data_IF_830633978846
#
_entry.id   IF_830633978846
#
_cell.length_a   1.000
_cell.length_b   1.000
_cell.length_c   1.000
_cell.angle_alpha   90.00
_cell.angle_beta   90.00
_cell.angle_gamma   90.00
#
_symmetry.space_group_name_H-M   'P 1'
#
loop_
_entity.id
_entity.type
_entity.pdbx_description
1 polymer ?
#
# COMPACT_ATOMS: atom_id res chain seq x y z
N UNK A 1 -0.10 -30.77 16.71
CA UNK A 1 -0.84 -30.14 15.09
C UNK A 1 -0.10 -28.10 15.01
N UNK A 2 0.64 -28.12 14.55
CA UNK A 2 1.38 -26.64 15.01
C UNK A 2 0.52 -25.95 13.39
N UNK A 3 -0.46 -24.89 14.32
CA UNK A 3 -1.08 -24.21 13.60
C UNK A 3 0.26 -23.09 12.92
N UNK A 4 -0.09 -22.55 11.46
CA UNK A 4 0.91 -21.06 11.41
C UNK A 4 0.33 -20.15 12.73
N UNK A 5 1.19 -19.49 13.46
CA UNK A 5 1.02 -18.38 14.18
C UNK A 5 0.96 -17.15 13.54
N UNK A 6 0.17 -16.68 13.38
CA UNK A 6 -0.03 -15.50 12.61
C UNK A 6 0.27 -14.39 13.57
N UNK A 7 0.30 -14.79 14.82
CA UNK A 7 0.55 -13.23 15.59
C UNK A 7 1.73 -12.41 15.62
N UNK A 8 1.25 -11.46 15.22
CA UNK A 8 2.49 -10.44 15.03
C UNK A 8 2.71 -10.05 13.81
N UNK A 9 2.37 -11.16 12.35
CA UNK A 9 2.30 -11.06 10.89
C UNK A 9 1.17 -10.19 10.35
N UNK A 10 2.03 -9.15 9.79
CA UNK A 10 1.03 -8.46 8.67
C UNK A 10 0.58 -8.97 7.32
N UNK A 11 -0.09 -8.44 7.01
CA UNK A 11 -0.23 -8.05 5.54
C UNK A 11 0.94 -7.45 4.95
N UNK A 12 1.81 -7.87 4.03
CA UNK A 12 2.98 -6.92 3.61
C UNK A 12 3.21 -6.18 2.65
N UNK A 13 2.00 -5.38 1.96
CA UNK A 13 1.35 -4.05 1.14
C UNK A 13 0.88 -3.18 2.45
N UNK A 14 -0.18 -3.19 2.98
CA UNK A 14 -1.20 -2.80 3.59
C UNK A 14 -0.89 -2.60 5.13
N UNK A 15 -0.34 -3.64 5.34
CA UNK A 15 0.45 -3.21 7.21
C UNK A 15 -0.46 -3.59 8.19
N UNK A 16 -1.90 -4.25 7.43
CA UNK A 16 -2.66 -5.06 8.23
C UNK A 16 -2.46 -6.34 8.68
N UNK A 17 -2.73 -6.48 10.27
CA UNK A 17 -2.87 -7.82 10.71
C UNK A 17 -3.46 -9.36 9.95
N UNK A 18 -2.72 -10.15 9.57
CA UNK A 18 -3.18 -11.27 8.57
C UNK A 18 -4.70 -11.84 9.29
N UNK A 19 -5.31 -12.24 8.13
CA UNK A 19 -6.73 -12.52 8.86
C UNK A 19 -7.39 -13.94 8.04
N UNK A 20 -7.07 -14.95 7.50
CA UNK A 20 -7.03 -16.09 8.00
C UNK A 20 -8.36 -16.12 6.23
N UNK A 21 -9.67 -15.21 7.17
CA UNK A 21 -11.10 -15.36 6.24
C UNK A 21 -10.61 -14.54 4.96
N UNK A 22 -9.59 -13.55 4.72
CA UNK A 22 -9.95 -12.94 3.53
C UNK A 22 -8.72 -13.45 2.58
N UNK A 23 -8.59 -14.55 3.02
CA UNK A 23 -7.67 -15.31 1.96
C UNK A 23 -6.03 -14.76 1.85
N UNK A 24 -5.35 -15.91 2.53
CA UNK A 24 -3.99 -15.79 2.10
C UNK A 24 -3.14 -16.17 0.88
N UNK A 25 -1.84 -15.05 0.61
CA UNK A 25 -0.48 -15.79 0.02
C UNK A 25 0.20 -15.26 0.70
N UNK A 26 1.48 -16.35 0.24
CA UNK A 26 2.47 -16.48 1.16
C UNK A 26 3.77 -15.99 -0.45
N UNK A 27 4.66 -15.23 -0.43
CA UNK A 27 5.90 -15.13 -1.31
C UNK A 27 6.90 -16.67 -0.62
N UNK A 28 7.12 -17.43 -1.60
CA UNK A 28 7.92 -18.68 -1.42
C UNK A 28 9.17 -18.39 -1.40
N UNK A 29 9.81 -16.98 -1.74
CA UNK A 29 11.07 -16.45 -1.79
C UNK A 29 11.44 -16.17 -0.25
N UNK A 30 10.33 -15.14 0.07
CA UNK A 30 10.69 -14.06 1.50
C UNK A 30 10.44 -14.48 3.10
N UNK A 31 9.03 -15.44 2.11
CA UNK A 31 8.24 -15.81 3.14
C UNK A 31 7.09 -14.77 3.95
N UNK A 32 7.10 -13.46 3.75
CA UNK A 32 5.76 -12.45 3.80
C UNK A 32 4.63 -12.95 3.09
N UNK A 33 3.88 -12.63 4.19
CA UNK A 33 2.25 -12.95 3.89
C UNK A 33 1.04 -11.85 3.08
N UNK A 34 0.60 -11.86 2.31
CA UNK A 34 -0.49 -10.84 1.24
C UNK A 34 -1.84 -11.36 2.13
N UNK A 35 -2.80 -10.98 2.11
CA UNK A 35 -4.27 -10.89 1.81
C UNK A 35 -4.94 -11.04 0.20
N UNK A 36 -5.71 -12.13 -0.42
CA UNK A 36 -5.73 -11.90 -1.66
C UNK A 36 -6.01 -10.50 -1.93
N UNK A 37 -6.74 -9.64 -1.66
CA UNK A 37 -6.91 -8.19 -2.26
C UNK A 37 -5.62 -7.70 -2.57
N UNK A 38 -4.81 -7.68 -2.01
CA UNK A 38 -3.60 -7.28 -1.98
C UNK A 38 -2.66 -7.83 -3.33
N UNK A 39 -2.66 -9.17 -3.55
CA UNK A 39 -2.58 -9.96 -4.05
C UNK A 39 -3.05 -9.03 -5.86
N UNK A 40 -4.32 -9.24 -5.70
CA UNK A 40 -4.83 -8.26 -6.73
C UNK A 40 -4.49 -6.78 -7.28
N UNK A 41 -3.94 -6.39 -6.26
CA UNK A 41 -3.51 -4.74 -6.78
C UNK A 41 -1.95 -5.15 -7.32
N UNK A 42 -1.16 -5.90 -6.41
CA UNK A 42 0.05 -6.32 -7.07
C UNK A 42 0.28 -6.65 -8.32
N UNK A 43 -0.74 -7.56 -8.78
CA UNK A 43 -1.16 -7.64 -10.14
C UNK A 43 -0.92 -6.63 -11.07
N UNK A 44 -1.97 -5.65 -10.79
CA UNK A 44 -2.37 -4.38 -11.91
C UNK A 44 -1.27 -3.41 -11.47
N UNK A 45 -0.57 -3.42 -10.51
CA UNK A 45 0.60 -2.21 -10.69
C UNK A 45 1.84 -2.35 -10.03
N UNK A 46 2.04 -3.47 -10.21
CA UNK A 46 3.38 -4.21 -9.98
C UNK A 46 4.14 -5.66 -10.23
N UNK A 47 3.08 -5.70 -11.86
CA UNK A 47 3.28 -6.98 -12.44
C UNK A 47 3.01 -8.11 -11.28
N UNK A 48 2.53 -8.50 -10.14
CA UNK A 48 2.72 -8.81 -9.24
C UNK A 48 4.07 -9.51 -8.26
N UNK A 49 4.70 -8.64 -8.30
CA UNK A 49 5.95 -8.92 -7.99
C UNK A 49 5.98 -8.46 -6.50
N UNK A 50 6.39 -9.17 -5.54
CA UNK A 50 6.99 -9.75 -4.30
C UNK A 50 6.98 -8.03 -3.58
N UNK A 51 6.61 -7.44 -3.09
CA UNK A 51 7.36 -5.93 -2.40
C UNK A 51 8.24 -6.04 -0.94
N UNK A 52 8.35 -7.17 -1.16
CA UNK A 52 9.85 -7.04 -0.08
C UNK A 52 11.01 -8.16 -0.89
N UNK A 53 10.80 -8.61 -1.93
CA UNK A 53 12.03 -9.58 -2.22
C UNK A 53 11.91 -9.42 -4.15
N UNK A 54 10.85 -8.72 -4.74
CA UNK A 54 10.27 -8.60 -5.99
C UNK A 54 10.29 -10.17 -6.74
N UNK A 55 10.45 -10.84 -6.34
CA UNK A 55 10.16 -12.47 -6.66
C UNK A 55 8.67 -12.32 -7.19
N UNK A 56 8.29 -12.85 -8.13
CA UNK A 56 6.67 -13.44 -8.32
C UNK A 56 6.10 -14.59 -7.89
N UNK A 57 7.04 -15.35 -7.16
CA UNK A 57 6.89 -17.01 -6.93
C UNK A 57 6.03 -16.49 -5.61
N UNK A 58 4.34 -15.86 -5.65
CA UNK A 58 3.65 -15.33 -4.31
C UNK A 58 2.41 -16.59 -4.31
N UNK A 59 1.93 -17.47 -3.68
CA UNK A 59 1.22 -18.95 -3.98
C UNK A 59 -0.07 -18.44 -2.75
N UNK A 60 -1.59 -18.90 -3.27
CA UNK A 60 -2.00 -18.91 -2.35
C UNK A 60 -1.64 -19.68 -1.41
N UNK A 61 -2.18 -19.96 -0.08
CA UNK A 61 -1.76 -20.64 1.25
C UNK A 61 -3.23 -21.32 2.13
N UNK A 62 -3.23 -22.40 2.66
CA UNK A 62 -4.12 -22.75 3.43
C UNK A 62 -2.96 -23.12 4.77
N UNK A 63 -4.02 -21.98 5.74
CA UNK A 63 -2.95 -21.75 7.24
C UNK A 63 -3.42 -23.27 8.22
N UNK A 64 -4.69 -23.71 7.30
CA UNK A 64 -4.71 -25.74 8.43
C UNK A 64 -4.03 -26.34 8.00
N UNK A 65 -2.99 -26.42 6.79
CA UNK A 65 -2.33 -27.26 6.40
C UNK A 65 -0.45 -27.27 7.56
N UNK A 66 -0.39 -27.72 7.50
CA UNK A 66 1.38 -28.02 8.16
C UNK A 66 2.24 -27.00 7.11
N UNK A 67 2.25 -25.64 7.69
CA UNK A 67 2.77 -24.55 6.75
C UNK A 67 3.94 -23.89 7.45
N UNK A 68 4.89 -22.98 6.48
CA UNK A 68 6.31 -23.45 6.84
C UNK A 68 6.18 -21.87 7.33
N UNK A 69 7.10 -21.40 7.98
CA UNK A 69 7.39 -20.20 9.34
C UNK A 69 6.98 -18.39 8.30
N UNK A 70 6.75 -17.68 8.90
CA UNK A 70 6.61 -16.30 8.54
C UNK A 70 7.27 -15.55 8.73
N UNK A 71 7.35 -14.75 7.99
CA UNK A 71 8.19 -13.33 8.43
C UNK A 71 7.77 -11.80 7.81
N UNK A 72 7.30 -11.54 9.23
CA UNK A 72 6.93 -10.10 8.73
C UNK A 72 7.79 -8.99 7.72
N UNK A 73 6.87 -8.11 8.01
CA UNK A 73 7.63 -6.94 6.95
C UNK A 73 7.45 -5.13 7.49
N UNK A 74 8.58 -5.31 7.75
CA UNK A 74 8.78 -3.32 8.26
C UNK A 74 9.45 -2.78 7.30
N UNK A 75 8.74 -1.63 6.15
CA UNK A 75 9.16 -1.14 5.05
C UNK A 75 10.34 0.12 5.75
N UNK A 76 11.32 0.66 4.51
CA UNK A 76 11.84 1.73 4.83
C UNK A 76 11.10 2.95 5.53
N UNK A 77 11.35 3.79 5.75
CA UNK A 77 10.77 5.11 6.02
C UNK A 77 11.44 6.18 5.04
N UNK A 78 10.55 6.75 4.31
CA UNK A 78 11.04 7.53 4.01
C UNK A 78 10.61 9.32 3.04
N UNK A 79 10.68 9.87 2.54
CA UNK A 79 10.05 11.40 2.09
C UNK A 79 10.26 12.17 0.98
N UNK A 80 10.05 13.23 0.90
CA UNK A 80 9.85 13.73 -0.86
C UNK A 80 11.15 13.85 -1.33
N UNK A 81 12.34 13.69 -0.80
CA UNK A 81 13.83 13.70 -1.23
C UNK A 81 14.08 12.44 -1.84
N UNK A 82 13.71 11.25 -1.46
CA UNK A 82 14.40 10.05 -1.93
C UNK A 82 13.18 8.81 -2.29
N UNK A 83 12.02 9.05 -2.62
CA UNK A 83 10.77 8.60 -3.06
C UNK A 83 11.11 8.05 -4.26
N UNK A 84 12.17 8.56 -5.23
CA UNK A 84 12.26 8.21 -6.52
C UNK A 84 13.24 6.48 -6.60
N UNK A 85 13.61 6.60 -5.71
CA UNK A 85 14.80 5.43 -5.40
C UNK A 85 13.62 3.98 -5.17
N UNK A 86 12.87 4.17 -4.85
CA UNK A 86 11.82 3.35 -4.02
C UNK A 86 10.90 2.73 -4.79
N UNK A 87 10.65 3.14 -6.34
CA UNK A 87 9.53 2.48 -7.06
C UNK A 87 9.52 1.28 -7.24
N UNK A 88 8.48 0.48 -7.09
CA UNK A 88 8.76 -1.08 -6.95
C UNK A 88 8.62 -1.95 -6.06
N UNK A 89 8.62 -0.56 -4.46
CA UNK A 89 9.08 -0.93 -3.16
C UNK A 89 7.52 -0.53 -2.31
N UNK A 90 7.28 -1.02 -1.21
CA UNK A 90 6.59 -0.49 -0.21
C UNK A 90 7.16 0.34 0.25
N UNK A 91 7.10 1.05 1.39
CA UNK A 91 7.34 2.38 2.25
C UNK A 91 6.82 3.00 3.18
N UNK A 92 7.20 3.47 4.31
CA UNK A 92 6.51 4.32 5.31
C UNK A 92 6.96 5.83 4.80
N UNK A 93 5.79 6.42 4.08
CA UNK A 93 6.05 7.91 3.37
C UNK A 93 5.98 8.51 4.60
N UNK A 94 6.30 9.97 4.88
CA UNK A 94 6.19 10.81 5.85
C UNK A 94 6.04 11.99 4.88
N UNK A 95 5.17 12.80 4.92
CA UNK A 95 5.65 14.14 4.40
C UNK A 95 4.18 15.05 4.75
N UNK A 96 4.45 16.51 4.84
CA UNK A 96 3.16 17.39 4.61
C UNK A 96 2.29 17.49 3.19
N UNK A 97 1.33 17.27 3.11
CA UNK A 97 0.03 17.69 2.14
C UNK A 97 -0.24 19.07 1.94
N UNK A 98 0.05 19.34 1.03
CA UNK A 98 -0.20 20.72 0.15
C UNK A 98 -1.56 20.99 -0.23
N UNK A 99 -1.92 19.78 -0.71
CA UNK A 99 -3.75 20.08 -1.71
C UNK A 99 -4.10 18.63 -1.63
N UNK A 100 -5.56 18.75 -1.85
CA UNK A 100 -6.15 17.32 -2.27
C UNK A 100 -6.97 17.37 -3.81
N UNK A 101 -6.58 17.14 -4.48
CA UNK A 101 -7.41 17.20 -5.99
C UNK A 101 -8.37 15.99 -5.93
N UNK A 102 -9.69 16.10 -6.84
CA UNK A 102 -10.56 15.28 -7.07
C UNK A 102 -10.41 15.34 -8.66
N UNK A 103 -10.63 14.38 -9.48
CA UNK A 103 -11.04 13.08 -10.65
C UNK A 103 -11.61 13.99 -10.89
N UNK A 104 -12.03 14.13 -12.62
CA UNK A 104 -13.29 15.06 -13.00
C UNK A 104 -14.61 14.06 -12.83
N UNK A 105 -14.21 12.57 -12.81
CA UNK A 105 -15.67 12.24 -12.26
C UNK A 105 -15.91 12.29 -10.95
N UNK A 106 -15.49 12.83 -9.78
CA UNK A 106 -15.49 12.73 -8.74
C UNK A 106 -15.40 11.63 -7.88
N UNK A 107 -14.70 10.49 -8.11
CA UNK A 107 -14.19 9.37 -7.37
C UNK A 107 -12.92 9.01 -7.09
N UNK A 108 -11.85 9.56 -7.97
CA UNK A 108 -10.82 9.53 -7.34
C UNK A 108 -9.82 10.45 -6.60
N UNK A 109 -9.06 10.25 -5.84
CA UNK A 109 -8.85 11.51 -5.09
C UNK A 109 -7.04 11.64 -5.03
N UNK A 110 -6.20 12.50 -5.40
CA UNK A 110 -4.86 12.82 -5.35
C UNK A 110 -4.57 13.57 -4.11
N UNK A 111 -4.37 13.32 -2.96
CA UNK A 111 -3.07 13.39 -2.59
C UNK A 111 -1.86 14.17 -2.64
N UNK A 112 -1.54 15.66 -2.59
CA UNK A 112 -0.64 15.86 -3.37
C UNK A 112 0.48 16.66 -2.38
N UNK A 113 1.74 16.35 -2.33
CA UNK A 113 2.78 16.35 -1.63
C UNK A 113 3.53 17.55 -2.28
N UNK A 114 3.10 18.01 -3.65
CA UNK A 114 3.87 19.04 -4.37
C UNK A 114 3.23 20.04 -5.19
N UNK A 115 3.04 21.78 -5.09
CA UNK A 115 2.30 22.15 -5.69
C UNK A 115 3.21 21.99 -7.34
N UNK A 116 2.37 21.00 -7.80
CA UNK A 116 2.28 21.02 -9.25
C UNK A 116 1.21 20.09 -9.75
N UNK A 117 1.08 19.68 -11.29
CA UNK A 117 -0.59 19.18 -11.75
C UNK A 117 -0.46 17.85 -11.10
N UNK A 118 -1.14 17.06 -11.37
CA UNK A 118 -1.66 15.62 -10.52
C UNK A 118 -0.46 14.75 -11.55
N UNK A 119 -0.23 15.22 -13.03
CA UNK A 119 0.47 13.87 -13.58
C UNK A 119 2.15 14.29 -13.05
N UNK A 120 2.08 15.22 -12.48
CA UNK A 120 4.23 15.99 -12.55
C UNK A 120 3.95 15.82 -10.95
N UNK A 121 3.11 16.21 -9.86
CA UNK A 121 3.61 15.67 -8.64
C UNK A 121 3.46 14.24 -8.12
N UNK A 122 4.42 14.02 -7.18
CA UNK A 122 4.16 13.10 -5.90
C UNK A 122 2.83 13.31 -5.28
N UNK A 123 2.01 12.13 -5.48
CA UNK A 123 1.01 11.89 -4.94
C UNK A 123 0.18 10.66 -3.98
N UNK A 124 -0.38 10.19 -2.96
CA UNK A 124 -1.10 9.30 -2.74
C UNK A 124 -2.44 9.37 -3.69
N UNK A 125 -2.84 8.21 -4.25
CA UNK A 125 -4.03 7.99 -4.91
C UNK A 125 -4.81 6.79 -4.38
N UNK A 126 -6.17 7.39 -4.43
CA UNK A 126 -7.31 6.77 -3.51
C UNK A 126 -8.12 6.62 -4.68
N UNK A 127 -8.07 5.79 -5.54
CA UNK A 127 -9.11 5.04 -5.81
C UNK A 127 -10.47 4.79 -5.94
N UNK A 128 -11.79 4.68 -6.45
CA UNK A 128 -13.18 4.49 -5.64
C UNK A 128 -13.74 3.39 -4.95
N UNK A 129 -13.17 2.78 -5.30
CA UNK A 129 -13.33 1.36 -4.32
C UNK A 129 -12.45 1.65 -2.82
N UNK A 130 -11.28 2.37 -3.13
CA UNK A 130 -10.74 2.53 -1.77
C UNK A 130 -11.16 4.01 -0.55
N UNK A 131 -11.46 4.85 -1.60
CA UNK A 131 -12.21 5.89 -0.48
C UNK A 131 -13.19 5.71 0.19
N UNK A 132 -14.33 4.85 -0.24
CA UNK A 132 -15.25 3.93 0.96
C UNK A 132 -14.49 3.57 2.27
N UNK A 133 -13.38 2.76 1.96
CA UNK A 133 -12.66 1.81 3.12
C UNK A 133 -11.76 2.71 4.06
N UNK A 134 -11.36 3.88 3.17
CA UNK A 134 -10.06 4.52 3.51
C UNK A 134 -10.68 6.20 5.26
N UNK A 135 -12.41 5.65 4.87
CA UNK A 135 -13.36 6.93 5.44
C UNK A 135 -14.05 8.52 4.85
N UNK A 136 -13.62 7.91 3.44
CA UNK A 136 -14.72 8.33 2.57
C UNK A 136 -14.15 10.09 1.84
N UNK A 137 -14.64 11.16 1.28
CA UNK A 137 -14.61 12.33 0.70
C UNK A 137 -13.78 13.04 1.80
N UNK A 138 -14.85 12.74 2.93
CA UNK A 138 -14.46 14.15 3.57
C UNK A 138 -13.48 13.84 4.82
N UNK A 139 -12.58 12.88 4.73
CA UNK A 139 -12.01 12.06 5.74
C UNK A 139 -10.52 12.53 4.80
N UNK A 140 -10.62 12.19 3.23
CA UNK A 140 -9.47 12.57 2.38
C UNK A 140 -9.15 14.27 2.32
N UNK A 141 -10.38 14.72 2.14
CA UNK A 141 -10.18 16.36 2.03
C UNK A 141 -9.65 17.14 3.29
N UNK A 142 -9.65 16.27 4.52
CA UNK A 142 -9.20 17.28 5.66
C UNK A 142 -7.67 16.44 6.06
N UNK A 143 -7.24 15.73 4.99
CA UNK A 143 -5.85 15.79 4.79
C UNK A 143 -4.86 16.64 4.65
N UNK A 144 -5.65 17.87 3.63
CA UNK A 144 -4.56 18.88 3.59
C UNK A 144 -4.58 19.72 4.32
N UNK A 145 -2.83 20.22 4.16
CA UNK A 145 -2.34 20.77 5.51
C UNK A 145 -1.57 20.21 6.56
N UNK A 146 -1.96 18.58 6.51
CA UNK A 146 -1.73 18.07 7.47
C UNK A 146 -0.10 17.28 7.22
N UNK A 147 0.51 16.93 8.26
CA UNK A 147 2.05 15.65 8.01
C UNK A 147 1.25 14.36 7.94
N UNK A 148 1.39 13.39 7.53
CA UNK A 148 0.66 12.18 7.13
C UNK A 148 1.90 11.17 7.25
N UNK A 149 1.66 10.16 7.63
CA UNK A 149 2.55 8.43 7.50
C UNK A 149 1.75 7.98 6.55
N UNK A 150 2.46 7.28 5.78
CA UNK A 150 1.48 6.13 4.93
C UNK A 150 2.07 5.25 4.69
N UNK A 151 1.81 3.93 5.07
CA UNK A 151 2.46 2.91 4.23
C UNK A 151 1.90 2.87 2.76
N UNK A 152 2.92 2.32 1.29
CA UNK A 152 1.82 1.96 0.79
C UNK A 152 3.26 1.64 -0.66
N UNK A 153 2.68 1.03 -1.79
CA UNK A 153 4.10 0.89 -3.03
C UNK A 153 3.74 2.11 -3.74
N UNK A 154 5.33 2.77 -3.71
CA UNK A 154 5.62 3.33 -4.84
C UNK A 154 5.37 2.75 -6.08
N UNK A 155 5.06 3.52 -6.83
CA UNK A 155 4.70 3.01 -8.71
C UNK A 155 5.30 4.43 -9.19
N UNK A 156 5.78 4.30 -10.35
CA UNK A 156 5.78 5.24 -11.47
C UNK A 156 4.91 5.22 -12.60
N UNK A 157 3.55 5.36 -12.41
CA UNK A 157 2.58 5.36 -13.65
C UNK A 157 2.83 5.84 -15.03
N UNK A 158 3.11 5.58 -15.98
CA UNK A 158 3.21 6.02 -17.44
C UNK A 158 2.77 6.73 -17.95
N UNK A 159 0.94 7.41 -17.09
CA UNK A 159 0.54 8.36 -17.85
C UNK A 159 0.44 9.32 -16.33
N UNK A 160 0.38 8.74 -14.98
CA UNK A 160 0.36 9.83 -14.09
C UNK A 160 1.65 9.86 -13.23
N UNK A 161 2.43 9.33 -13.73
CA UNK A 161 3.93 9.99 -12.66
C UNK A 161 3.60 9.12 -11.36
N UNK A 162 4.65 9.41 -10.44
CA UNK A 162 4.83 9.39 -9.11
C UNK A 162 3.79 9.05 -8.24
N UNK A 163 3.51 7.81 -7.81
CA UNK A 163 2.10 7.71 -6.88
C UNK A 163 2.32 6.53 -6.04
N UNK A 164 2.00 6.84 -4.72
CA UNK A 164 1.48 5.44 -3.88
C UNK A 164 0.32 5.46 -4.05
N UNK A 165 0.10 4.44 -3.85
CA UNK A 165 -1.12 3.84 -4.08
C UNK A 165 -1.76 3.46 -2.56
N UNK A 166 -3.31 4.03 -2.02
CA UNK A 166 -3.91 3.33 -1.01
C UNK A 166 -4.94 2.94 -1.02
N UNK A 167 -5.12 1.64 -0.63
CA UNK A 167 -6.07 0.95 -0.80
C UNK A 167 -7.37 0.47 0.64
N UNK A 168 -6.31 0.80 1.79
CA UNK A 168 -7.39 0.13 2.92
C UNK A 168 -6.65 1.25 3.95
N UNK A 169 -7.65 1.78 4.95
CA UNK A 169 -7.43 2.81 6.52
C UNK A 169 -5.93 2.46 6.72
N UNK A 170 -6.04 1.19 6.68
CA UNK A 170 -4.67 0.99 7.66
C UNK A 170 -3.58 1.21 7.48
N UNK A 171 -3.09 1.53 5.72
CA UNK A 171 -2.14 2.30 5.53
C UNK A 171 -1.62 3.84 5.56
N UNK A 172 -2.99 4.06 6.58
CA UNK A 172 -2.60 5.71 6.59
C UNK A 172 -2.37 5.37 8.41
N UNK A 173 -0.94 5.64 8.27
CA UNK A 173 -0.70 5.40 10.38
C UNK A 173 -0.69 6.33 10.87
N UNK A 174 -0.76 7.84 10.30
CA UNK A 174 -1.08 8.87 10.71
C UNK A 174 -1.47 10.01 10.39
N UNK A 175 -2.05 11.27 10.39
CA UNK A 175 -2.36 12.32 9.95
C UNK A 175 -2.24 13.64 10.92
N UNK A 176 -1.21 14.40 11.15
CA UNK A 176 -1.64 15.34 12.39
C UNK A 176 -1.18 17.30 11.40
#
# INVERSE_FOLDING_TARGET
MDVVDLAGLHDAFTGQPLNKNLGLHQCQSCKVFYHAESITVLVEVNSGQCVACQSTQIHAVNVSQKQKSGRDYTPDVITLNNYRDHVGSVVTFEAKVVEVKESKRGNDFAVMFETKSWTRGFKLVFFRSAVRKVGGKPYISSLSGKTVRVRGLVVNHPKFGYEIIVSEKSMILSAR
#
